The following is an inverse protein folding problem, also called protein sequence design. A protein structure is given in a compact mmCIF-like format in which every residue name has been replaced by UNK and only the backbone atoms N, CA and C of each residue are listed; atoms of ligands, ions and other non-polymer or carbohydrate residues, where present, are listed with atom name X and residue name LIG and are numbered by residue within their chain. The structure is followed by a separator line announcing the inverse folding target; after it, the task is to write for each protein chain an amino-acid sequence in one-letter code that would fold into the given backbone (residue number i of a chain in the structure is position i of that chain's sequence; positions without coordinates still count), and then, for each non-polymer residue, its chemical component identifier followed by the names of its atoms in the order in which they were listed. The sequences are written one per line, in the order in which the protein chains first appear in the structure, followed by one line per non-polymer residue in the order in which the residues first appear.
data_IF_005512106338
#
_entry.id   IF_005512106338
#
_cell.length_a   1.000
_cell.length_b   1.000
_cell.length_c   1.000
_cell.angle_alpha   90.00
_cell.angle_beta   90.00
_cell.angle_gamma   90.00
#
_symmetry.space_group_name_H-M   'P 1'
#
loop_
_entity.id
_entity.type
_entity.pdbx_description
1 polymer ?
#
# COMPACT_ATOMS: atom_id res chain seq x y z
N UNK A 1 0.84 3.69 -3.51
CA UNK A 1 0.31 2.33 -4.06
C UNK A 1 -0.88 2.00 -4.46
N UNK A 2 -1.37 2.31 -6.18
CA UNK A 2 -2.56 1.63 -6.17
C UNK A 2 -2.66 0.37 -6.41
N UNK A 3 -3.24 -0.26 -5.11
CA UNK A 3 -3.99 -1.71 -5.90
C UNK A 3 -5.02 -1.75 -6.66
N UNK A 4 -5.15 -2.39 -7.41
CA UNK A 4 -6.15 -2.60 -8.34
C UNK A 4 -7.29 -3.61 -7.89
N UNK A 5 -8.38 -2.90 -7.63
CA UNK A 5 -9.55 -3.57 -6.74
C UNK A 5 -10.27 -4.60 -8.47
N UNK A 6 -9.82 -5.46 -8.30
CA UNK A 6 -9.89 -6.40 -9.27
C UNK A 6 -11.68 -6.52 -9.49
N UNK A 7 -12.32 -6.41 -10.74
CA UNK A 7 -13.18 -6.70 -11.47
C UNK A 7 -13.66 -8.22 -11.71
N UNK A 8 -14.39 -8.52 -10.57
CA UNK A 8 -14.76 -9.75 -11.20
C UNK A 8 -15.48 -9.96 -12.63
N UNK A 9 -15.42 -10.54 -13.73
CA UNK A 9 -16.09 -10.90 -14.89
C UNK A 9 -16.32 -9.40 -15.60
N UNK A 10 -15.77 -8.08 -15.23
CA UNK A 10 -16.31 -7.16 -16.57
C UNK A 10 -17.74 -6.50 -16.20
N UNK A 11 -18.38 -7.05 -15.27
CA UNK A 11 -19.64 -7.19 -14.82
C UNK A 11 -19.96 -5.75 -13.85
N UNK A 12 -18.95 -4.64 -13.35
CA UNK A 12 -18.30 -3.80 -12.85
C UNK A 12 -18.62 -3.85 -11.86
N UNK A 13 -19.04 -4.22 -10.76
CA UNK A 13 -18.85 -4.58 -9.42
C UNK A 13 -17.36 -4.63 -9.06
N UNK A 14 -17.20 -3.70 -7.74
CA UNK A 14 -15.80 -3.52 -7.02
C UNK A 14 -15.92 -4.72 -6.15
N UNK A 15 -15.09 -5.49 -6.69
CA UNK A 15 -14.73 -6.00 -5.24
C UNK A 15 -13.03 -6.15 -4.29
N UNK A 16 -13.52 -6.22 -3.39
CA UNK A 16 -12.22 -5.90 -2.43
C UNK A 16 -11.13 -7.26 -2.35
N UNK A 17 -9.67 -7.07 -2.65
CA UNK A 17 -8.90 -7.96 -2.79
C UNK A 17 -9.07 -8.12 -0.69
N UNK A 18 -8.43 -9.40 -0.60
CA UNK A 18 -7.99 -10.10 0.59
C UNK A 18 -6.80 -9.70 1.31
N UNK A 19 -6.80 -9.80 2.40
CA UNK A 19 -5.68 -9.08 3.20
C UNK A 19 -4.21 -9.82 2.89
N UNK A 20 -4.70 -10.89 2.61
CA UNK A 20 -3.23 -12.42 2.05
C UNK A 20 -2.64 -11.36 0.97
N UNK A 21 -3.04 -10.28 0.28
CA UNK A 21 -2.07 -9.60 -0.70
C UNK A 21 -1.70 -8.93 -0.56
N UNK A 22 -1.45 -8.29 0.84
CA UNK A 22 -0.79 -6.94 1.59
C UNK A 22 0.59 -7.50 1.27
N UNK A 23 1.42 -8.66 1.83
CA UNK A 23 2.21 -9.26 2.03
C UNK A 23 3.28 -9.22 0.95
N UNK A 24 2.89 -10.23 -0.05
CA UNK A 24 3.01 -10.17 -1.57
C UNK A 24 3.26 -8.60 -2.48
N UNK A 25 2.67 -7.65 -1.96
CA UNK A 25 2.35 -6.47 -2.32
C UNK A 25 3.70 -5.93 -1.89
N UNK A 26 3.84 -5.61 -0.49
CA UNK A 26 4.81 -4.93 -0.02
C UNK A 26 6.55 -5.45 -0.11
N UNK A 27 6.34 -6.75 -0.33
CA UNK A 27 7.56 -7.65 -0.67
C UNK A 27 7.96 -7.06 -2.22
N UNK A 28 6.73 -7.30 -3.07
CA UNK A 28 7.37 -7.17 -4.61
C UNK A 28 7.48 -5.34 -4.95
N UNK A 29 6.95 -4.77 -4.29
CA UNK A 29 7.33 -3.12 -4.48
C UNK A 29 8.25 -2.82 -3.92
N UNK A 30 9.25 -3.18 -2.36
CA UNK A 30 10.03 -3.08 -2.24
C UNK A 30 11.52 -3.72 -2.77
N UNK A 31 11.45 -4.52 -3.28
CA UNK A 31 12.22 -5.70 -3.69
C UNK A 31 12.11 -4.99 -5.60
N UNK A 32 11.19 -4.22 -5.86
CA UNK A 32 11.10 -3.77 -7.41
C UNK A 32 11.99 -2.53 -7.02
N UNK A 33 11.64 -1.21 -6.09
CA UNK A 33 12.63 -0.38 -5.42
C UNK A 33 13.87 -0.67 -5.54
N UNK A 34 14.50 -1.22 -4.93
CA UNK A 34 15.70 -1.93 -4.80
C UNK A 34 16.68 -2.04 -6.05
N UNK A 35 15.79 -2.98 -6.92
CA UNK A 35 16.31 -3.56 -8.70
C UNK A 35 16.32 -2.40 -9.13
N UNK A 36 14.81 -0.84 -8.93
CA UNK A 36 15.31 0.31 -10.22
C UNK A 36 17.11 1.12 -9.40
N UNK A 37 17.12 1.06 -8.34
CA UNK A 37 17.91 1.92 -7.28
C UNK A 37 19.47 1.34 -7.90
N UNK A 38 19.65 -0.19 -7.64
CA UNK A 38 20.90 -0.85 -8.63
C UNK A 38 21.20 -0.55 -10.03
N UNK A 39 19.69 -0.47 -10.62
CA UNK A 39 20.20 -0.31 -12.54
C UNK A 39 20.15 1.54 -12.42
N UNK A 40 19.84 2.31 -11.55
CA UNK A 40 19.35 3.36 -12.85
C UNK A 40 20.39 4.46 -10.96
N UNK A 41 21.60 3.96 -10.75
CA UNK A 41 21.99 4.96 -9.38
C UNK A 41 21.94 6.23 -9.38
N UNK A 42 22.30 7.03 -10.14
CA UNK A 42 22.00 8.49 -10.63
C UNK A 42 20.45 9.03 -10.41
N UNK A 43 19.52 8.16 -10.31
CA UNK A 43 18.49 8.38 -9.98
C UNK A 43 18.32 9.09 -8.57
N UNK A 44 18.85 8.69 -7.75
CA UNK A 44 18.70 8.97 -5.90
C UNK A 44 17.85 9.26 -5.35
N UNK A 45 16.70 8.31 -5.62
CA UNK A 45 15.72 8.15 -5.10
C UNK A 45 16.08 7.72 -3.63
N UNK A 46 15.94 7.96 -2.73
CA UNK A 46 16.23 7.49 -1.31
C UNK A 46 16.35 6.15 -1.05
N UNK A 47 17.01 5.87 -0.78
CA UNK A 47 17.57 4.28 -0.64
C UNK A 47 16.20 3.60 -0.07
N UNK A 48 16.03 2.42 -0.61
CA UNK A 48 14.76 1.66 -0.41
C UNK A 48 14.97 1.16 1.41
N UNK A 49 15.66 0.93 1.86
CA UNK A 49 16.08 1.18 3.27
C UNK A 49 15.93 2.85 3.94
N UNK A 50 16.51 3.25 3.94
CA UNK A 50 16.26 5.18 4.03
C UNK A 50 14.06 4.82 4.11
N UNK A 51 13.47 5.18 2.71
CA UNK A 51 12.27 4.47 2.65
C UNK A 51 11.47 3.95 3.45
N UNK A 52 11.85 2.70 3.70
CA UNK A 52 11.10 1.68 4.58
C UNK A 52 11.44 2.12 5.88
N UNK A 53 12.83 2.63 6.41
CA UNK A 53 12.82 3.27 7.64
C UNK A 53 12.06 4.86 7.93
N UNK A 54 11.82 5.30 6.83
CA UNK A 54 11.16 6.47 7.51
C UNK A 54 9.58 5.93 7.57
N UNK A 55 8.96 4.38 6.90
CA UNK A 55 7.88 4.39 7.07
C UNK A 55 7.53 3.51 8.19
N UNK A 56 8.51 2.79 8.74
CA UNK A 56 8.21 2.19 9.70
C UNK A 56 8.91 3.15 10.67
N UNK A 57 9.20 4.83 10.63
CA UNK A 57 9.02 5.80 11.90
C UNK A 57 7.64 6.07 12.34
N UNK A 58 6.87 6.11 11.49
CA UNK A 58 5.36 6.15 11.73
C UNK A 58 4.59 5.30 12.89
N UNK A 59 3.87 5.86 13.51
CA UNK A 59 2.81 5.40 14.60
C UNK A 59 1.59 4.57 13.52
N UNK A 60 1.05 3.58 14.18
CA UNK A 60 -0.14 3.44 13.76
C UNK A 60 -1.50 4.72 12.89
N UNK A 61 -1.44 5.15 14.18
CA UNK A 61 -2.24 6.34 13.77
C UNK A 61 -1.53 6.93 12.79
N UNK A 62 -0.90 7.69 12.62
CA UNK A 62 -0.40 8.63 11.32
C UNK A 62 -0.39 7.83 10.13
N UNK A 63 0.05 6.44 10.12
CA UNK A 63 -0.34 5.78 8.97
C UNK A 63 -1.59 5.75 8.38
N UNK A 64 -2.66 5.16 9.53
CA UNK A 64 -3.96 5.60 9.20
C UNK A 64 -4.15 6.96 8.74
N UNK A 65 -3.72 7.79 9.07
CA UNK A 65 -3.75 9.39 8.84
C UNK A 65 -3.77 9.27 7.53
N UNK A 66 -2.40 9.40 6.77
CA UNK A 66 -1.90 8.80 5.38
C UNK A 66 -2.89 8.55 5.10
N UNK A 67 -3.52 7.49 5.29
CA UNK A 67 -3.84 6.37 4.23
C UNK A 67 -5.64 7.06 4.12
N UNK A 68 -5.92 7.04 5.15
CA UNK A 68 -7.44 8.16 5.24
C UNK A 68 -7.35 9.54 3.97
N UNK A 69 -6.35 10.09 4.16
CA UNK A 69 -6.06 11.56 3.78
C UNK A 69 -5.82 10.56 1.94
N UNK A 70 -4.86 9.81 1.83
CA UNK A 70 -5.11 9.10 0.24
C UNK A 70 -6.31 8.69 -0.66
N UNK A 71 -7.69 8.31 0.39
CA UNK A 71 -8.97 7.12 -0.09
C UNK A 71 -9.93 8.64 0.25
N UNK A 72 -9.33 9.57 0.38
CA UNK A 72 -10.39 10.81 -0.13
C UNK A 72 -10.34 10.93 -1.58
N UNK A 73 -9.07 10.33 -2.45
CA UNK A 73 -9.12 10.88 -3.52
C UNK A 73 -10.27 9.86 -4.69
N UNK A 74 -10.60 9.28 -3.66
CA UNK A 74 -11.74 8.07 -3.90
C UNK A 74 -12.89 8.50 -3.64
N UNK A 75 -13.65 9.42 -2.83
CA UNK A 75 -14.49 10.27 -2.83
C UNK A 75 -15.96 10.04 -3.94
N UNK A 76 -15.53 10.61 -4.86
CA UNK A 76 -16.59 10.72 -5.73
C UNK A 76 -16.74 9.28 -6.96
N UNK A 77 -16.09 8.15 -6.67
CA UNK A 77 -15.78 6.59 -7.47
C UNK A 77 -16.88 5.76 -6.91
N UNK A 78 -17.29 4.93 -7.67
CA UNK A 78 -18.20 3.78 -7.12
C UNK A 78 -17.14 2.53 -6.57
N UNK A 79 -16.29 3.21 -6.11
CA UNK A 79 -15.25 2.14 -5.46
C UNK A 79 -15.20 2.46 -3.93
N UNK A 80 -15.73 4.22 -3.61
CA UNK A 80 -15.88 4.47 -2.26
C UNK A 80 -15.95 3.86 -1.24
N UNK A 81 -17.31 3.58 -1.48
CA UNK A 81 -18.10 2.71 -0.51
C UNK A 81 -17.49 1.22 -0.32
N UNK A 82 -17.02 0.43 -0.96
CA UNK A 82 -16.48 -0.60 -1.16
C UNK A 82 -15.17 -0.40 -0.16
N UNK A 83 -14.07 0.67 -0.05
CA UNK A 83 -13.11 1.11 0.41
C UNK A 83 -13.31 1.22 1.99
N UNK A 84 -14.38 2.00 2.19
CA UNK A 84 -14.02 2.45 3.48
C UNK A 84 -14.73 1.47 4.09
N UNK A 85 -15.67 0.28 3.90
CA UNK A 85 -16.20 -0.60 4.72
C UNK A 85 -15.31 -1.79 4.74
N UNK A 86 -13.89 -1.99 4.36
CA UNK A 86 -12.49 -2.96 4.22
C UNK A 86 -11.73 -1.97 4.73
N UNK A 87 -11.34 -0.60 4.60
CA UNK A 87 -9.98 -0.69 4.96
C UNK A 87 -9.32 -0.45 6.22
N UNK A 88 -9.85 -0.40 7.20
CA UNK A 88 -9.85 -0.28 8.48
C UNK A 88 -8.45 -1.80 9.00
N UNK A 89 -9.37 -3.09 8.61
CA UNK A 89 -8.69 -4.05 8.90
C UNK A 89 -7.27 -4.54 7.79
N UNK A 90 -7.09 -3.79 6.78
CA UNK A 90 -6.23 -3.72 5.68
C UNK A 90 -5.22 -2.94 6.29
N UNK A 91 -5.36 -1.84 6.81
CA UNK A 91 -4.70 -0.59 7.28
C UNK A 91 -3.68 -1.24 8.77
N UNK A 92 -4.37 -1.78 9.25
CA UNK A 92 -3.69 -2.50 10.87
C UNK A 92 -3.13 -3.64 10.50
N UNK A 93 -3.23 -4.69 9.19
CA UNK A 93 -2.47 -5.59 8.61
C UNK A 93 -1.16 -5.04 7.91
N UNK A 94 -1.36 -4.27 7.09
CA UNK A 94 -0.35 -3.34 6.37
C UNK A 94 0.48 -2.52 7.35
N UNK A 95 0.04 -1.65 8.39
CA UNK A 95 1.12 -1.44 9.60
C UNK A 95 1.51 -2.79 10.28
N UNK A 96 1.30 -3.60 10.80
CA UNK A 96 1.57 -4.90 11.12
C UNK A 96 2.58 -5.27 10.23
N UNK A 97 2.35 -5.57 9.28
CA UNK A 97 3.72 -6.32 7.52
C UNK A 97 4.42 -5.59 7.69
N UNK A 98 4.15 -4.21 7.30
CA UNK A 98 5.64 -3.22 7.30
C UNK A 98 6.13 -3.06 8.75
N UNK A 99 5.88 -2.84 9.84
CA UNK A 99 6.91 -3.34 10.78
C UNK A 99 8.07 -4.57 10.93
N UNK A 100 6.58 -5.54 10.35
CA UNK A 100 7.58 -6.69 10.23
C UNK A 100 8.83 -6.81 9.02
N UNK A 101 8.44 -6.26 7.99
CA UNK A 101 9.34 -6.37 7.13
C UNK A 101 10.59 -6.40 7.54
N UNK A 102 11.75 -7.45 6.89
CA UNK A 102 13.21 -7.39 7.16
C UNK A 102 13.58 -6.09 6.49
N UNK A 103 14.72 -5.96 6.36
CA UNK A 103 15.81 -4.93 5.66
C UNK A 103 16.54 -5.71 4.78
#
# INVERSE_FOLDING_TARGET
MKMRLDKIDGLGEVVWADDTCIESTLIGFFEAMQTKGNLKPYLNLAKTEDFLSLLKSFTQEELKTIIISLIDQYRDTSDYPVIISNIDNHIDKLCITLQNLPL
#
